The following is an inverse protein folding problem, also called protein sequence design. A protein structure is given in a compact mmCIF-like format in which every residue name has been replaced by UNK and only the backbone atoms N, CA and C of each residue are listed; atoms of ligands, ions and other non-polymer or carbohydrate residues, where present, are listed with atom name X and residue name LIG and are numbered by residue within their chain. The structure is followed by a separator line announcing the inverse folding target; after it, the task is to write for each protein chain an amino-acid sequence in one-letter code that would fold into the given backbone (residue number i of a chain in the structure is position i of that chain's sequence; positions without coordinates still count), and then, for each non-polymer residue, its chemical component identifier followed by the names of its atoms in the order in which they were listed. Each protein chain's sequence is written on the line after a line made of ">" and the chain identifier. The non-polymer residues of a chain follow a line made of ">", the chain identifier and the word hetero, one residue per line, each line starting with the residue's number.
data_IF_277750932291
#
_entry.id   IF_277750932291
#
_cell.length_a   1.000
_cell.length_b   1.000
_cell.length_c   1.000
_cell.angle_alpha   90.00
_cell.angle_beta   90.00
_cell.angle_gamma   90.00
#
_symmetry.space_group_name_H-M   'P 1'
#
loop_
_entity.id
_entity.type
_entity.pdbx_description
1 polymer ?
#
# COMPACT_ATOMS: atom_id res chain seq x y z
N UNK A 1 -22.94 18.51 -3.28
CA UNK A 1 -22.85 17.80 -4.81
C UNK A 1 -21.56 16.76 -3.75
N UNK A 2 -22.02 15.08 -3.78
CA UNK A 2 -21.12 14.82 -2.92
C UNK A 2 -19.81 14.10 -3.62
N UNK A 3 -18.56 14.41 -2.80
CA UNK A 3 -17.53 14.10 -3.69
C UNK A 3 -17.14 12.62 -3.28
N UNK A 4 -17.77 11.81 -4.11
CA UNK A 4 -17.55 10.34 -4.23
C UNK A 4 -15.86 9.98 -4.03
N UNK A 5 -15.68 9.55 -2.52
CA UNK A 5 -14.70 8.98 -1.68
C UNK A 5 -14.36 7.88 -3.00
N UNK A 6 -13.42 7.36 -3.64
CA UNK A 6 -12.98 6.35 -4.49
C UNK A 6 -12.42 5.11 -3.33
N UNK A 7 -13.13 4.89 -2.30
CA UNK A 7 -13.68 3.21 -1.90
C UNK A 7 -13.56 2.87 -3.07
N UNK A 8 -12.50 2.58 -4.10
CA UNK A 8 -12.08 1.27 -4.95
C UNK A 8 -12.23 0.12 -3.84
N UNK A 9 -12.79 -0.41 -3.36
CA UNK A 9 -13.16 -1.82 -2.56
C UNK A 9 -11.91 -2.57 -3.46
N UNK A 10 -10.88 -3.17 -2.78
CA UNK A 10 -9.90 -4.21 -3.13
C UNK A 10 -10.76 -4.68 -2.95
N UNK A 11 -11.41 -5.64 -3.71
CA UNK A 11 -11.59 -7.08 -4.46
C UNK A 11 -10.33 -8.41 -3.31
N UNK A 12 -11.09 -9.29 -3.28
CA UNK A 12 -9.83 -10.66 -2.94
C UNK A 12 -9.03 -10.90 -3.88
N UNK A 13 -9.62 -10.46 -4.95
CA UNK A 13 -8.88 -11.26 -6.53
C UNK A 13 -8.30 -10.29 -6.51
N UNK A 14 -8.10 -9.06 -6.66
CA UNK A 14 -7.18 -8.04 -6.38
C UNK A 14 -6.22 -8.12 -5.98
N UNK A 15 -6.39 -8.12 -4.28
CA UNK A 15 -5.53 -8.84 -3.15
C UNK A 15 -4.70 -9.89 -3.41
N UNK A 16 -4.86 -10.45 -3.97
CA UNK A 16 -4.82 -12.34 -4.81
C UNK A 16 -3.48 -12.22 -5.59
N UNK A 17 -3.71 -10.76 -6.51
CA UNK A 17 -3.18 -10.87 -7.85
C UNK A 17 -1.81 -10.35 -7.10
N UNK A 18 -1.75 -9.14 -5.85
CA UNK A 18 -0.36 -8.97 -5.20
C UNK A 18 0.21 -10.09 -4.63
N UNK A 19 -0.55 -10.33 -3.66
CA UNK A 19 -0.37 -11.57 -2.13
C UNK A 19 0.54 -12.49 -2.96
N UNK A 20 0.45 -13.19 -4.14
CA UNK A 20 0.68 -14.50 -4.41
C UNK A 20 2.32 -13.89 -5.09
N UNK A 21 2.45 -13.28 -6.12
CA UNK A 21 3.62 -12.84 -6.72
C UNK A 21 4.82 -12.45 -5.61
N UNK A 22 4.11 -11.99 -4.22
CA UNK A 22 5.42 -11.55 -3.29
C UNK A 22 5.86 -12.78 -2.47
N UNK A 23 4.74 -14.05 -1.88
CA UNK A 23 4.85 -14.96 -1.64
C UNK A 23 6.12 -15.82 -1.97
N UNK A 24 5.61 -16.10 -3.75
CA UNK A 24 6.61 -16.69 -4.47
C UNK A 24 7.70 -16.09 -4.41
N UNK A 25 8.04 -14.78 -4.45
CA UNK A 25 9.06 -14.23 -4.24
C UNK A 25 10.12 -14.66 -3.26
N UNK A 26 9.60 -14.70 -2.25
CA UNK A 26 10.00 -14.88 -0.58
C UNK A 26 10.11 -15.91 -0.93
N UNK A 27 9.74 -16.75 -0.92
CA UNK A 27 9.78 -18.29 -1.01
C UNK A 27 11.04 -19.09 -1.95
N UNK A 28 10.99 -17.88 -3.42
CA UNK A 28 11.97 -18.75 -4.01
C UNK A 28 13.37 -17.95 -3.24
N UNK A 29 13.51 -17.06 -2.33
CA UNK A 29 14.78 -16.59 -1.72
C UNK A 29 15.66 -17.64 -1.33
N UNK A 30 17.21 -17.65 -1.04
CA UNK A 30 17.96 -18.10 -0.74
C UNK A 30 17.72 -18.03 1.12
N UNK A 31 17.53 -16.95 1.30
CA UNK A 31 17.21 -15.80 2.50
C UNK A 31 15.55 -16.01 3.19
N UNK A 32 14.64 -16.84 2.65
CA UNK A 32 13.00 -16.59 2.66
C UNK A 32 12.68 -15.27 3.98
N UNK A 33 13.57 -15.70 5.11
CA UNK A 33 13.08 -14.84 6.10
C UNK A 33 13.67 -13.67 6.43
N UNK A 34 14.71 -13.05 5.56
CA UNK A 34 15.39 -12.17 5.27
C UNK A 34 14.64 -11.10 4.11
N UNK A 35 14.12 -11.63 2.92
CA UNK A 35 13.12 -11.34 2.36
C UNK A 35 11.84 -10.82 2.51
N UNK A 36 11.30 -11.76 3.29
CA UNK A 36 10.08 -11.35 4.12
C UNK A 36 10.21 -9.83 4.92
N UNK A 37 11.04 -9.86 5.23
CA UNK A 37 11.41 -8.82 6.49
C UNK A 37 12.34 -7.76 5.69
N UNK A 38 12.80 -7.47 4.43
CA UNK A 38 12.56 -6.31 3.54
C UNK A 38 11.77 -6.17 2.66
N UNK A 39 10.67 -7.32 2.12
CA UNK A 39 9.47 -7.15 1.86
C UNK A 39 8.44 -6.37 2.87
N UNK A 40 8.51 -6.58 3.96
CA UNK A 40 7.64 -5.66 5.04
C UNK A 40 7.69 -4.76 5.49
N UNK A 41 8.85 -4.22 5.19
CA UNK A 41 9.30 -2.55 5.29
C UNK A 41 9.07 -1.83 4.52
N UNK A 42 9.37 -2.60 3.51
CA UNK A 42 9.13 -1.44 2.08
C UNK A 42 7.68 -1.07 1.93
N UNK A 43 6.51 -2.28 2.79
CA UNK A 43 4.93 -2.21 2.14
C UNK A 43 4.59 -0.97 3.51
N UNK A 44 5.35 -0.92 4.54
CA UNK A 44 4.90 -0.03 5.69
C UNK A 44 5.33 1.17 5.14
N UNK A 45 7.25 1.45 4.73
CA UNK A 45 7.03 2.97 4.20
C UNK A 45 6.42 3.27 3.01
N UNK A 46 5.96 2.38 2.38
CA UNK A 46 4.95 2.83 1.14
C UNK A 46 3.39 3.31 1.72
N UNK A 47 2.88 2.67 2.63
CA UNK A 47 2.00 3.23 3.42
C UNK A 47 2.38 4.12 4.33
N UNK A 48 3.34 4.58 4.73
CA UNK A 48 3.55 6.24 5.24
C UNK A 48 3.72 6.83 4.54
N UNK A 49 4.09 6.58 3.40
CA UNK A 49 4.06 7.57 2.17
C UNK A 49 2.84 7.68 2.07
N UNK A 50 2.23 7.20 1.55
CA UNK A 50 0.85 7.18 0.64
C UNK A 50 -0.23 7.76 2.25
N UNK A 51 0.53 7.44 3.44
CA UNK A 51 -0.91 8.57 4.39
C UNK A 51 -0.43 10.00 4.80
N UNK A 52 1.05 10.52 4.35
CA UNK A 52 1.87 11.35 4.34
C UNK A 52 1.44 12.92 3.36
N UNK A 53 1.27 11.90 2.49
CA UNK A 53 0.52 13.07 0.64
C UNK A 53 -0.51 12.84 1.18
N UNK A 54 -1.71 11.85 1.32
CA UNK A 54 -3.11 12.03 1.42
C UNK A 54 -3.47 13.22 2.35
N UNK A 55 -2.68 12.89 4.06
CA UNK A 55 -2.39 14.38 4.69
C UNK A 55 -2.38 15.46 4.22
N UNK A 56 -1.12 15.65 3.50
CA UNK A 56 -0.74 16.79 2.87
C UNK A 56 -1.73 17.31 1.79
N UNK A 57 -2.12 16.73 1.43
CA UNK A 57 -3.86 17.02 0.47
C UNK A 57 -4.33 17.24 0.70
N UNK A 58 -4.89 17.16 2.32
CA UNK A 58 -6.46 17.48 2.46
C UNK A 58 -6.17 18.96 3.57
N UNK A 59 -4.98 18.61 3.81
CA UNK A 59 -4.20 20.01 4.49
C UNK A 59 -4.30 21.20 3.41
N UNK A 60 -3.66 21.09 2.55
CA UNK A 60 -3.91 21.75 1.17
C UNK A 60 -5.12 22.34 0.32
N UNK A 61 -6.50 21.04 0.84
CA UNK A 61 -7.15 21.56 0.13
C UNK A 61 -8.53 22.68 1.16
N UNK A 62 -8.03 22.27 2.15
CA UNK A 62 -8.25 22.88 3.50
C UNK A 62 -8.33 24.34 3.57
N UNK A 63 -7.40 25.00 3.36
CA UNK A 63 -6.10 26.07 3.39
C UNK A 63 -7.12 26.68 2.10
N UNK A 64 -7.27 26.46 0.94
CA UNK A 64 -8.03 27.18 0.18
C UNK A 64 -9.14 26.89 0.34
N UNK A 65 -9.61 26.59 1.01
CA UNK A 65 -11.43 26.74 1.18
C UNK A 65 -11.47 28.04 2.36
#
# INVERSE_FOLDING_TARGET
>A
MNPRQPSAAIDASTLHRVIEPLADFICAADQPRMALASALRLLLDGVEHTNRVGRGHLESVRAGA
#
